data_IF_920660424042
#
_entry.id   IF_920660424042
#
_cell.length_a   1.000
_cell.length_b   1.000
_cell.length_c   1.000
_cell.angle_alpha   90.00
_cell.angle_beta   90.00
_cell.angle_gamma   90.00
#
_symmetry.space_group_name_H-M   'P 1'
#
loop_
_entity.id
_entity.type
_entity.pdbx_description
1 polymer ?
#
# COMPACT_ATOMS: atom_id res chain seq x y z
N UNK A 1 -48.32 35.85 -68.46
CA UNK A 1 -47.22 36.62 -67.94
C UNK A 1 -47.32 36.37 -66.50
N UNK A 2 -47.03 34.88 -65.94
CA UNK A 2 -47.10 34.72 -64.79
C UNK A 2 -46.05 34.23 -64.40
N UNK A 3 -44.67 34.57 -63.45
CA UNK A 3 -43.19 34.38 -62.30
C UNK A 3 -43.84 33.16 -61.65
N UNK A 4 -43.64 31.76 -61.79
CA UNK A 4 -43.54 31.05 -60.69
C UNK A 4 -42.26 31.50 -59.71
N UNK A 5 -42.34 31.59 -58.54
CA UNK A 5 -41.20 31.50 -57.78
C UNK A 5 -41.08 30.28 -56.69
N UNK A 6 -39.92 29.97 -57.10
CA UNK A 6 -39.58 28.39 -56.39
C UNK A 6 -39.01 28.56 -55.18
N UNK A 7 -39.81 28.32 -53.93
CA UNK A 7 -39.42 28.29 -52.58
C UNK A 7 -38.38 26.69 -52.10
N UNK A 8 -37.23 26.76 -52.52
CA UNK A 8 -35.97 26.12 -51.81
C UNK A 8 -36.18 26.21 -50.32
N UNK A 9 -36.97 25.17 -49.61
CA UNK A 9 -37.00 24.90 -48.07
C UNK A 9 -36.18 24.24 -47.50
N UNK A 10 -35.09 25.17 -46.91
CA UNK A 10 -33.20 24.19 -46.61
C UNK A 10 -33.57 23.99 -45.28
N UNK A 11 -33.89 22.60 -44.67
CA UNK A 11 -33.99 21.44 -43.97
C UNK A 11 -32.75 21.79 -43.19
N UNK A 12 -32.40 22.20 -41.58
CA UNK A 12 -31.13 22.48 -41.28
C UNK A 12 -31.12 20.97 -40.41
N UNK A 13 -30.41 20.14 -40.39
CA UNK A 13 -30.71 19.21 -39.46
C UNK A 13 -29.60 19.33 -38.36
N UNK A 14 -30.15 20.38 -37.03
CA UNK A 14 -29.21 20.17 -35.68
C UNK A 14 -29.09 19.19 -34.83
N UNK A 15 -27.61 18.40 -35.57
CA UNK A 15 -27.12 17.29 -34.67
C UNK A 15 -26.93 18.16 -33.60
N UNK A 16 -27.58 17.62 -32.40
CA UNK A 16 -27.18 17.57 -30.76
C UNK A 16 -26.41 16.20 -30.70
N UNK A 17 -24.92 17.07 -30.37
CA UNK A 17 -23.89 15.99 -29.99
C UNK A 17 -24.10 15.62 -28.32
N UNK A 18 -24.68 14.69 -28.35
CA UNK A 18 -24.36 14.31 -26.30
C UNK A 18 -22.79 14.56 -26.52
N UNK A 19 -22.23 15.17 -25.61
CA UNK A 19 -21.25 15.23 -24.86
C UNK A 19 -21.14 14.14 -23.96
N UNK A 20 -21.02 13.29 -23.31
CA UNK A 20 -21.22 12.62 -21.98
C UNK A 20 -19.81 12.77 -21.59
N UNK A 21 -19.78 13.73 -20.39
CA UNK A 21 -19.22 14.27 -19.75
C UNK A 21 -18.93 12.74 -18.62
N UNK A 22 -17.90 12.57 -18.74
CA UNK A 22 -17.60 11.25 -17.61
C UNK A 22 -16.91 11.90 -16.39
N UNK A 23 -18.19 12.25 -15.71
CA UNK A 23 -18.00 12.74 -14.22
C UNK A 23 -16.29 11.90 -13.63
N UNK A 24 -15.65 12.37 -13.55
CA UNK A 24 -14.42 12.23 -13.03
C UNK A 24 -14.69 12.18 -11.45
N UNK A 25 -15.30 11.55 -10.73
CA UNK A 25 -15.57 11.28 -9.23
C UNK A 25 -14.08 11.67 -8.70
N UNK A 26 -13.94 13.05 -8.18
CA UNK A 26 -12.95 13.60 -7.24
C UNK A 26 -12.82 13.10 -5.67
N UNK A 27 -12.66 11.90 -5.55
CA UNK A 27 -12.25 11.48 -4.80
C UNK A 27 -11.85 12.20 -3.33
N UNK A 28 -12.18 13.17 -2.38
CA UNK A 28 -12.46 14.04 -1.52
C UNK A 28 -11.33 13.40 -0.19
N UNK A 29 -9.95 13.85 -1.01
CA UNK A 29 -8.77 12.82 0.24
C UNK A 29 -9.05 13.59 1.79
N UNK A 30 -9.93 13.80 2.14
CA UNK A 30 -10.27 14.11 3.81
C UNK A 30 -10.86 13.32 4.31
N UNK A 31 -11.49 11.59 4.14
CA UNK A 31 -11.97 11.12 4.53
C UNK A 31 -10.82 9.79 4.05
N UNK A 32 -10.42 9.31 5.64
CA UNK A 32 -9.95 7.48 5.35
C UNK A 32 -10.85 6.91 4.42
N UNK A 33 -10.47 5.64 3.96
CA UNK A 33 -11.50 4.47 3.32
C UNK A 33 -11.58 3.57 4.07
N UNK A 34 -13.02 3.16 4.39
CA UNK A 34 -13.50 2.56 5.17
C UNK A 34 -12.67 1.00 5.34
N UNK A 35 -12.69 0.79 4.09
CA UNK A 35 -12.01 -0.88 3.60
C UNK A 35 -11.18 -0.70 2.11
N UNK A 36 -10.13 -1.27 2.25
CA UNK A 36 -9.45 -1.20 1.50
C UNK A 36 -8.97 -3.07 1.01
N UNK A 37 -9.07 -3.74 0.15
CA UNK A 37 -8.65 -4.88 -0.79
C UNK A 37 -7.94 -4.92 -1.38
N UNK A 38 -6.66 -5.69 -1.40
CA UNK A 38 -5.63 -5.83 -2.20
C UNK A 38 -5.16 -6.75 -2.54
N UNK A 39 -5.06 -7.49 -4.08
CA UNK A 39 -4.43 -8.48 -3.83
C UNK A 39 -2.74 -8.40 -4.83
N UNK A 40 -2.07 -9.23 -4.73
CA UNK A 40 -0.55 -9.24 -5.31
C UNK A 40 -0.06 -10.18 -5.92
N UNK A 41 0.48 -10.17 -6.90
CA UNK A 41 1.41 -11.28 -7.45
C UNK A 41 2.89 -10.84 -6.80
N UNK A 42 3.51 -12.33 -6.32
CA UNK A 42 5.02 -11.61 -6.08
C UNK A 42 5.91 -12.67 -6.71
N UNK A 43 6.98 -11.89 -7.07
CA UNK A 43 7.87 -12.60 -8.02
C UNK A 43 9.36 -13.01 -6.56
N UNK A 44 9.97 -13.89 -7.02
CA UNK A 44 11.37 -14.13 -6.53
C UNK A 44 12.43 -14.10 -8.11
N UNK A 45 13.35 -13.09 -8.00
CA UNK A 45 13.87 -12.77 -9.14
C UNK A 45 13.24 -13.21 -10.15
N UNK A 46 12.17 -12.81 -10.81
CA UNK A 46 11.37 -12.96 -11.69
C UNK A 46 10.24 -13.76 -11.82
N UNK A 47 10.36 -15.23 -11.33
CA UNK A 47 9.87 -16.04 -11.23
C UNK A 47 8.96 -15.98 -10.15
N UNK A 48 7.46 -16.72 -10.64
CA UNK A 48 6.53 -17.06 -9.65
C UNK A 48 7.23 -17.37 -8.03
N UNK A 49 6.23 -16.78 -7.22
CA UNK A 49 6.53 -16.93 -5.65
C UNK A 49 5.32 -17.08 -4.80
N UNK A 50 4.80 -16.48 -4.92
CA UNK A 50 3.66 -16.33 -3.65
C UNK A 50 2.03 -15.01 -4.51
N UNK A 51 1.30 -15.52 -3.68
CA UNK A 51 0.18 -14.23 -3.62
C UNK A 51 0.06 -13.85 -2.68
N UNK A 52 -0.77 -12.56 -2.53
CA UNK A 52 -0.95 -11.95 -1.43
C UNK A 52 -1.93 -11.83 -1.06
N UNK A 53 -2.95 -11.08 -0.49
CA UNK A 53 -4.02 -10.65 -0.13
C UNK A 53 -4.18 -9.86 0.71
N UNK A 54 -4.48 -9.00 0.79
CA UNK A 54 -4.65 -8.07 2.10
C UNK A 54 -6.02 -7.21 2.27
N UNK A 55 -6.25 -6.64 3.87
CA UNK A 55 -7.65 -5.98 4.20
C UNK A 55 -7.17 -4.71 4.75
N UNK A 56 -7.47 -4.05 4.84
CA UNK A 56 -7.65 -2.99 5.25
C UNK A 56 -8.89 -2.54 5.84
N UNK A 57 -9.33 -2.55 7.19
CA UNK A 57 -10.61 -2.27 7.30
C UNK A 57 -10.35 -0.57 8.54
N UNK A 58 -10.98 0.33 8.52
CA UNK A 58 -10.80 1.60 9.91
C UNK A 58 -12.33 1.86 9.98
N UNK A 59 -12.41 2.32 11.41
CA UNK A 59 -13.32 2.73 11.74
C UNK A 59 -13.20 4.47 12.38
N UNK A 60 -13.79 4.59 12.88
CA UNK A 60 -13.85 6.48 13.35
C UNK A 60 -12.10 6.74 14.02
N UNK A 61 -12.23 5.82 14.95
CA UNK A 61 -10.43 5.94 15.90
C UNK A 61 -9.38 5.01 16.00
N UNK A 62 -10.04 3.30 15.33
CA UNK A 62 -9.24 2.31 15.26
C UNK A 62 -9.26 1.56 13.59
N UNK A 63 -7.99 0.85 13.21
CA UNK A 63 -8.13 -0.01 12.43
C UNK A 63 -7.57 -1.30 12.58
N UNK A 64 -7.86 -2.32 11.43
CA UNK A 64 -7.43 -3.45 11.59
C UNK A 64 -6.78 -3.65 10.15
N UNK A 65 -5.42 -4.51 9.85
CA UNK A 65 -5.34 -5.30 8.68
C UNK A 65 -4.81 -6.13 9.04
N UNK A 66 -5.02 -7.01 8.03
CA UNK A 66 -4.81 -8.53 7.62
C UNK A 66 -4.17 -8.55 6.41
N UNK A 67 -2.86 -9.37 6.49
CA UNK A 67 -2.31 -9.76 4.82
C UNK A 67 -1.89 -11.29 4.96
N UNK A 68 -2.38 -11.83 4.18
CA UNK A 68 -2.22 -13.48 4.11
C UNK A 68 -1.27 -13.60 2.50
N UNK A 69 0.02 -14.19 2.77
CA UNK A 69 0.60 -15.17 2.00
C UNK A 69 0.61 -16.56 1.57
N UNK A 70 -0.04 -17.13 0.31
CA UNK A 70 0.20 -17.88 0.01
C UNK A 70 1.39 -18.09 -1.27
N UNK A 71 2.39 -18.99 -0.45
CA UNK A 71 3.30 -19.47 -1.84
C UNK A 71 2.33 -20.44 -3.32
N UNK A 72 3.44 -20.55 -4.05
CA UNK A 72 2.50 -20.96 -5.36
C UNK A 72 3.96 -21.85 -6.10
N UNK A 73 3.38 -23.00 -6.34
CA UNK A 73 4.22 -24.05 -6.92
C UNK A 73 5.10 -24.63 -5.33
N UNK A 74 5.90 -25.11 -5.66
CA UNK A 74 7.13 -25.81 -4.31
C UNK A 74 6.61 -24.84 -2.94
N UNK A 75 6.66 -23.37 -3.55
CA UNK A 75 6.86 -22.74 -2.00
C UNK A 75 5.40 -22.34 -1.69
N UNK A 76 4.36 -23.65 -2.09
CA UNK A 76 3.05 -23.63 -1.33
C UNK A 76 3.45 -24.39 -0.02
N UNK A 77 4.44 -25.51 -0.23
CA UNK A 77 4.73 -26.22 1.40
C UNK A 77 5.12 -25.66 2.47
N UNK A 78 5.57 -24.32 2.35
CA UNK A 78 5.89 -23.96 3.43
C UNK A 78 4.59 -23.09 4.53
N UNK A 79 3.89 -23.05 3.46
CA UNK A 79 2.21 -22.79 4.75
C UNK A 79 1.69 -21.16 4.38
N UNK A 80 0.79 -20.86 4.55
CA UNK A 80 0.42 -19.48 4.51
C UNK A 80 0.90 -18.79 5.82
N UNK A 81 1.50 -17.57 4.93
CA UNK A 81 2.18 -16.23 6.14
C UNK A 81 0.87 -15.48 6.87
N UNK A 82 0.66 -15.24 7.29
CA UNK A 82 -0.92 -14.24 8.22
C UNK A 82 0.04 -13.25 8.54
N UNK A 83 -0.17 -11.60 8.30
CA UNK A 83 0.22 -10.79 9.17
C UNK A 83 -1.08 -10.50 9.99
N UNK A 84 -1.21 -9.45 11.26
CA UNK A 84 -2.25 -8.88 11.61
C UNK A 84 -1.25 -7.69 11.85
N UNK A 85 -2.59 -6.52 11.86
CA UNK A 85 -1.98 -5.03 12.95
C UNK A 85 -3.37 -4.27 13.12
N UNK A 86 -3.22 -3.95 14.60
CA UNK A 86 -4.53 -3.34 14.98
C UNK A 86 -3.65 -2.52 16.12
N UNK A 87 -4.42 -1.06 15.75
CA UNK A 87 -4.52 -0.05 16.62
C UNK A 87 -5.04 0.95 16.23
N UNK A 88 -4.56 2.55 16.60
CA UNK A 88 -6.09 3.36 16.73
C UNK A 88 -5.29 4.24 15.38
N UNK A 89 -6.30 5.17 14.84
CA UNK A 89 -6.29 5.71 13.90
C UNK A 89 -6.29 7.33 14.46
N UNK A 90 -5.11 8.15 13.89
CA UNK A 90 -4.79 9.19 14.74
C UNK A 90 -5.11 10.65 13.50
N UNK A 91 -4.64 12.09 13.93
CA UNK A 91 -4.15 12.56 12.52
C UNK A 91 -3.05 12.76 12.33
N UNK A 92 -2.21 12.05 12.87
CA UNK A 92 -0.86 12.03 12.34
C UNK A 92 -0.47 10.44 11.61
N UNK A 93 -1.69 9.77 11.76
CA UNK A 93 -1.61 8.27 11.20
C UNK A 93 -2.21 7.37 11.91
N UNK A 94 -1.46 5.75 11.17
CA UNK A 94 -1.98 4.47 11.53
C UNK A 94 -0.82 4.55 12.93
N UNK A 95 -1.35 4.30 14.03
CA UNK A 95 -0.95 3.80 15.84
C UNK A 95 -1.10 2.78 16.04
N UNK A 96 -0.05 1.61 15.59
CA UNK A 96 0.21 0.32 16.16
C UNK A 96 0.33 0.21 17.51
N UNK A 97 -1.04 -0.83 17.85
CA UNK A 97 -0.75 -0.93 19.10
C UNK A 97 -0.45 -2.73 19.40
N UNK A 98 -0.97 -3.82 18.28
CA UNK A 98 -0.30 -4.97 18.41
C UNK A 98 0.02 -5.32 16.99
N UNK A 99 1.00 -6.51 17.02
CA UNK A 99 1.30 -6.77 15.61
C UNK A 99 1.82 -8.65 15.83
N UNK A 100 0.93 -8.90 15.19
CA UNK A 100 1.31 -10.73 14.83
C UNK A 100 1.38 -10.94 13.46
N UNK A 101 2.78 -12.02 13.55
CA UNK A 101 2.95 -13.07 12.51
C UNK A 101 2.76 -14.55 12.88
N UNK A 102 2.18 -15.02 11.70
CA UNK A 102 1.79 -16.42 11.89
C UNK A 102 2.20 -17.40 10.38
N UNK A 103 3.50 -18.22 10.66
CA UNK A 103 3.61 -18.84 9.89
C UNK A 103 3.39 -20.60 9.39
N UNK A 104 2.43 -20.63 8.72
CA UNK A 104 2.17 -22.15 9.22
C UNK A 104 1.07 -22.44 10.48
N UNK A 105 1.25 -23.33 10.63
CA UNK A 105 0.60 -24.53 12.03
C UNK A 105 1.49 -24.22 12.82
N UNK A 106 2.54 -23.96 12.90
CA UNK A 106 4.13 -23.56 13.70
C UNK A 106 4.17 -22.79 14.51
N UNK A 107 3.52 -22.88 15.99
CA UNK A 107 3.88 -22.15 17.01
C UNK A 107 5.00 -21.08 17.02
N UNK A 108 6.49 -21.89 16.86
CA UNK A 108 7.28 -21.61 16.82
C UNK A 108 8.09 -20.36 15.36
N UNK A 109 7.38 -20.73 14.94
CA UNK A 109 7.58 -19.51 13.67
C UNK A 109 6.60 -18.31 13.90
N UNK A 110 5.94 -17.90 15.12
CA UNK A 110 4.76 -16.89 15.26
C UNK A 110 5.97 -15.81 15.98
N UNK A 111 5.79 -14.81 15.83
CA UNK A 111 6.19 -13.11 15.94
C UNK A 111 5.20 -12.21 16.56
N UNK A 112 5.57 -11.59 17.59
CA UNK A 112 4.90 -10.59 18.16
C UNK A 112 5.59 -9.47 17.91
N UNK A 113 4.97 -8.19 18.14
CA UNK A 113 5.12 -6.65 18.81
C UNK A 113 4.10 -6.35 19.30
N UNK A 114 4.12 -5.86 20.86
CA UNK A 114 3.58 -4.94 21.14
C UNK A 114 3.73 -3.60 21.74
N UNK A 115 3.25 -2.92 21.13
CA UNK A 115 3.47 -0.99 21.13
C UNK A 115 3.01 -0.52 22.17
N UNK A 116 4.30 0.14 23.39
CA UNK A 116 3.58 0.56 24.82
C UNK A 116 3.97 1.81 24.43
N UNK A 117 3.28 2.96 24.05
CA UNK A 117 3.45 4.04 23.67
C UNK A 117 3.59 4.76 25.05
N UNK A 118 2.84 4.98 26.36
CA UNK A 118 2.65 5.54 27.39
C UNK A 118 4.69 5.44 27.83
N UNK A 119 4.77 4.41 27.35
CA UNK A 119 6.41 3.91 28.08
C UNK A 119 7.39 3.97 26.97
N UNK A 120 7.59 4.59 25.99
CA UNK A 120 7.85 4.51 24.98
C UNK A 120 8.36 3.32 24.63
N UNK A 121 8.32 2.20 24.71
CA UNK A 121 8.68 0.64 24.51
C UNK A 121 8.16 -0.32 23.72
N UNK A 122 8.58 -0.68 22.83
CA UNK A 122 8.58 -1.80 22.04
C UNK A 122 9.05 -3.11 22.58
N UNK A 123 7.64 -4.20 22.55
CA UNK A 123 8.35 -5.50 23.21
C UNK A 123 7.82 -6.77 21.86
N UNK A 124 9.15 -6.72 21.45
CA UNK A 124 9.17 -7.59 20.38
C UNK A 124 9.02 -9.65 20.75
N UNK A 125 8.49 -10.10 20.64
CA UNK A 125 8.55 -11.36 21.18
C UNK A 125 8.65 -12.89 19.95
N UNK A 126 9.64 -13.38 20.28
CA UNK A 126 10.14 -14.23 19.18
C UNK A 126 10.54 -15.45 19.72
N UNK A 127 9.37 -16.55 19.30
CA UNK A 127 9.91 -17.83 19.85
C UNK A 127 9.32 -17.99 21.44
N UNK A 128 8.49 -16.84 22.19
CA UNK A 128 7.93 -16.94 23.37
C UNK A 128 8.89 -16.38 24.40
N UNK A 129 10.67 -15.70 23.65
CA UNK A 129 11.23 -14.75 24.14
C UNK A 129 11.21 -13.20 24.17
N UNK A 130 10.49 -12.16 24.90
CA UNK A 130 10.31 -11.09 24.72
C UNK A 130 11.77 -9.93 24.45
N UNK A 131 12.13 -9.44 23.31
CA UNK A 131 12.81 -8.58 23.49
C UNK A 131 12.68 -6.77 23.46
N UNK A 132 12.88 -5.94 24.24
CA UNK A 132 12.70 -4.53 24.38
C UNK A 132 13.06 -3.29 23.29
N UNK A 133 12.76 -2.32 23.11
CA UNK A 133 13.71 -1.42 22.00
C UNK A 133 12.66 -0.13 22.73
N UNK A 134 13.70 1.00 22.64
CA UNK A 134 12.93 2.21 22.21
C UNK A 134 11.64 2.11 21.23
N UNK A 135 10.65 3.09 21.60
CA UNK A 135 9.44 2.94 20.42
C UNK A 135 9.70 4.75 20.17
N UNK A 136 9.81 4.83 18.98
CA UNK A 136 9.70 6.47 18.49
C UNK A 136 8.49 6.24 17.24
N UNK A 137 8.06 7.84 18.06
CA UNK A 137 6.81 8.39 17.33
C UNK A 137 6.50 7.99 15.79
N UNK A 138 5.97 7.09 15.34
CA UNK A 138 5.13 7.22 14.43
C UNK A 138 5.73 5.71 13.24
N UNK A 139 6.42 5.03 14.37
CA UNK A 139 6.78 3.33 14.34
C UNK A 139 5.47 2.44 13.95
N UNK A 140 6.18 1.44 13.04
CA UNK A 140 4.67 1.06 12.03
C UNK A 140 5.71 -0.51 12.22
N UNK A 141 4.51 -1.30 12.09
CA UNK A 141 4.83 -3.01 11.49
C UNK A 141 4.81 -3.08 10.08
N UNK A 142 5.02 -4.30 9.49
CA UNK A 142 4.95 -5.19 8.84
C UNK A 142 3.79 -4.55 7.79
N UNK A 143 2.69 -4.98 8.42
CA UNK A 143 1.29 -4.91 7.79
C UNK A 143 0.94 -2.87 7.92
N UNK A 144 1.24 -2.43 8.91
CA UNK A 144 0.99 -0.91 8.95
C UNK A 144 1.74 -0.09 7.92
N UNK A 145 2.93 -0.18 7.67
CA UNK A 145 3.36 0.62 6.99
C UNK A 145 3.16 0.82 5.89
N UNK A 146 2.66 0.27 5.07
CA UNK A 146 2.00 0.49 3.95
C UNK A 146 1.32 1.44 3.51
N UNK A 147 0.48 1.43 4.58
CA UNK A 147 -1.35 2.01 5.02
C UNK A 147 -1.00 3.22 5.41
N UNK A 148 0.30 3.77 6.14
CA UNK A 148 1.10 4.72 7.02
C UNK A 148 1.02 6.19 5.61
N UNK A 149 1.05 5.75 4.61
CA UNK A 149 1.36 6.52 3.57
C UNK A 149 0.29 7.36 3.23
N UNK A 150 -0.78 6.75 3.16
CA UNK A 150 -2.25 7.39 3.29
C UNK A 150 -2.29 9.08 4.05
N UNK A 151 -1.29 8.48 5.18
CA UNK A 151 -1.11 10.58 5.92
C UNK A 151 0.13 10.84 5.30
N UNK A 152 0.68 10.87 3.83
CA UNK A 152 1.80 11.66 3.64
C UNK A 152 1.03 13.26 3.86
N UNK A 153 2.22 13.78 4.40
CA UNK A 153 1.77 15.23 4.70
C UNK A 153 1.51 16.12 3.15
N UNK A 154 0.80 17.24 3.25
CA UNK A 154 1.01 18.30 2.06
C UNK A 154 1.33 19.79 2.63
N UNK A 155 2.20 19.82 1.65
CA UNK A 155 2.90 19.32 0.75
C UNK A 155 4.14 18.75 1.07
N UNK A 156 4.16 17.69 -0.13
CA UNK A 156 5.27 16.65 0.12
C UNK A 156 6.41 16.99 0.55
N UNK A 157 7.36 16.03 1.35
CA UNK A 157 8.71 16.24 1.52
C UNK A 157 9.49 15.83 0.74
N UNK A 158 10.91 16.18 0.25
CA UNK A 158 11.61 15.56 -0.19
C UNK A 158 12.14 13.91 0.17
N UNK A 159 12.38 14.23 1.51
CA UNK A 159 12.09 13.00 1.92
C UNK A 159 11.89 12.75 3.07
N UNK A 160 10.92 11.48 3.38
CA UNK A 160 10.93 10.94 4.81
C UNK A 160 11.64 9.32 5.35
N UNK A 161 11.24 9.30 7.11
CA UNK A 161 12.11 8.57 7.62
C UNK A 161 11.10 7.31 8.42
N UNK A 162 11.07 5.97 8.03
CA UNK A 162 9.92 5.26 8.32
C UNK A 162 10.57 4.10 9.27
N UNK A 163 10.27 4.47 10.94
CA UNK A 163 10.67 3.21 11.90
C UNK A 163 9.87 2.08 11.80
N UNK A 164 10.27 0.99 11.10
CA UNK A 164 9.57 -0.12 10.54
C UNK A 164 9.72 -1.40 11.78
N UNK A 165 8.75 -1.98 12.65
CA UNK A 165 9.41 -3.54 13.27
C UNK A 165 8.83 -4.80 12.30
N UNK A 166 9.66 -5.44 12.08
CA UNK A 166 9.00 -7.06 11.55
C UNK A 166 8.85 -8.04 12.80
N UNK A 167 9.04 -7.30 13.91
CA UNK A 167 8.26 -8.13 15.05
C UNK A 167 9.36 -9.23 15.76
N UNK A 168 10.63 -8.81 15.23
CA UNK A 168 11.82 -9.78 15.48
C UNK A 168 13.08 -8.27 15.60
N UNK A 169 13.33 -7.51 14.49
CA UNK A 169 13.72 -6.17 14.47
C UNK A 169 12.98 -5.23 14.54
N UNK A 170 13.31 -4.12 15.19
CA UNK A 170 13.38 -2.49 14.23
C UNK A 170 14.12 -2.23 13.77
N UNK A 171 13.96 -1.93 12.44
CA UNK A 171 14.89 -0.93 11.21
C UNK A 171 14.29 0.84 11.04
N UNK A 172 15.13 1.68 10.69
CA UNK A 172 14.76 2.90 10.11
C UNK A 172 15.23 2.79 8.49
N UNK A 173 13.91 3.13 7.97
CA UNK A 173 14.25 3.26 6.25
C UNK A 173 13.98 4.72 6.10
N UNK A 174 14.97 5.09 5.67
CA UNK A 174 15.04 6.49 4.34
C UNK A 174 14.80 6.07 3.18
N UNK A 175 13.94 7.04 2.62
CA UNK A 175 13.45 7.24 1.72
C UNK A 175 13.14 8.58 1.01
N UNK A 176 13.78 8.80 0.12
CA UNK A 176 13.87 9.76 -1.06
C UNK A 176 12.29 9.60 -1.93
N UNK A 177 11.62 10.77 -1.74
CA UNK A 177 10.26 10.91 -2.89
C UNK A 177 10.44 11.35 -4.17
N UNK A 178 10.38 10.81 -5.26
CA UNK A 178 10.00 11.50 -6.47
C UNK A 178 9.09 12.17 -6.85
N UNK A 179 9.25 13.44 -6.79
CA UNK A 179 8.08 13.66 -6.73
C UNK A 179 7.57 14.34 -8.22
N UNK A 180 7.85 13.84 -9.40
CA UNK A 180 7.39 13.47 -10.51
C UNK A 180 6.94 12.04 -10.47
N UNK A 181 5.87 12.12 -10.89
CA UNK A 181 4.51 10.81 -10.89
C UNK A 181 5.10 9.82 -11.93
N UNK A 182 4.90 8.79 -11.49
CA UNK A 182 5.19 7.95 -12.73
C UNK A 182 4.20 6.79 -13.39
N UNK A 183 3.93 6.56 -14.21
CA UNK A 183 2.74 5.77 -14.74
C UNK A 183 3.20 4.44 -14.77
N UNK A 184 2.14 3.32 -13.93
CA UNK A 184 2.24 1.93 -14.12
C UNK A 184 0.85 1.28 -14.24
N UNK A 185 1.29 0.26 -14.99
CA UNK A 185 0.32 -0.25 -15.89
C UNK A 185 -0.06 -1.62 -14.84
N UNK A 186 -0.96 -1.80 -14.47
CA UNK A 186 -1.62 -3.31 -13.60
C UNK A 186 -3.14 -3.11 -13.03
N UNK A 187 -3.13 -4.09 -12.65
CA UNK A 187 -4.85 -4.50 -12.21
C UNK A 187 -5.66 -4.55 -13.30
N UNK A 188 -5.25 -4.25 -14.73
CA UNK A 188 -6.23 -4.03 -15.87
C UNK A 188 -6.50 -2.10 -15.95
N UNK A 189 -5.73 -1.28 -15.00
CA UNK A 189 -5.66 0.07 -14.90
C UNK A 189 -3.92 0.64 -15.23
N UNK A 190 -4.19 2.10 -15.52
CA UNK A 190 -2.72 2.52 -15.29
C UNK A 190 -3.24 3.44 -14.14
N UNK A 191 -1.96 3.78 -13.40
CA UNK A 191 -2.06 4.08 -12.20
C UNK A 191 -0.62 5.26 -11.85
N UNK A 192 -1.17 6.38 -11.28
CA UNK A 192 -0.57 7.74 -12.06
C UNK A 192 0.46 7.52 -10.14
N UNK A 193 1.99 7.02 -9.92
CA UNK A 193 2.50 6.74 -9.17
C UNK A 193 3.56 7.57 -8.13
N UNK A 194 3.03 7.83 -7.08
CA UNK A 194 4.80 8.62 -6.19
C UNK A 194 5.49 7.79 -6.38
N UNK A 195 6.70 7.70 -6.29
CA UNK A 195 8.47 6.63 -6.47
C UNK A 195 8.98 7.19 -5.17
N UNK A 196 8.81 5.99 -3.97
CA UNK A 196 9.86 5.96 -3.00
C UNK A 196 10.94 5.29 -3.12
N UNK A 197 11.83 6.05 -3.38
CA UNK A 197 13.10 5.24 -3.08
C UNK A 197 14.51 5.13 -2.08
N UNK A 198 15.29 4.10 -1.40
CA UNK A 198 16.00 4.39 -0.55
C UNK A 198 16.85 5.78 -1.07
N UNK A 199 16.88 6.44 0.15
CA UNK A 199 18.26 7.88 0.19
C UNK A 199 19.70 7.31 0.10
N UNK A 200 19.77 5.88 0.74
CA UNK A 200 21.14 5.51 0.52
C UNK A 200 21.08 4.20 -0.25
N UNK A 201 22.13 3.80 -0.81
CA UNK A 201 21.95 2.25 -1.41
C UNK A 201 23.22 1.69 -0.71
N UNK A 202 23.34 1.77 0.50
CA UNK A 202 24.19 0.92 1.05
C UNK A 202 23.65 -0.70 1.33
N UNK A 203 24.66 -1.58 1.53
CA UNK A 203 24.66 -3.16 1.01
C UNK A 203 23.89 -3.22 1.77
N UNK A 204 22.45 -3.56 2.02
CA UNK A 204 21.84 -3.26 3.69
C UNK A 204 20.15 -3.78 2.48
N UNK A 205 19.36 -4.27 3.04
CA UNK A 205 18.51 -4.78 2.57
C UNK A 205 17.10 -3.42 1.95
N UNK A 206 16.77 -3.31 0.50
CA UNK A 206 16.50 -1.95 0.34
C UNK A 206 14.82 -2.33 -0.23
N UNK A 207 13.94 -1.16 0.04
CA UNK A 207 13.04 -1.47 -0.53
C UNK A 207 12.76 -0.26 -1.12
N UNK A 208 11.30 -0.61 -2.54
CA UNK A 208 11.02 0.41 -3.81
C UNK A 208 9.76 0.56 -2.92
N UNK A 209 8.91 1.30 -3.29
CA UNK A 209 7.07 1.36 -3.60
C UNK A 209 6.69 2.61 -4.60
N UNK A 210 5.77 2.33 -4.97
CA UNK A 210 5.41 2.88 -6.05
C UNK A 210 3.85 2.94 -5.61
N UNK A 211 3.60 4.42 -5.16
CA UNK A 211 1.97 4.67 -4.11
C UNK A 211 1.30 4.90 -5.44
N UNK A 212 -0.08 3.96 -5.68
CA UNK A 212 -1.27 5.24 -6.44
C UNK A 212 -1.72 6.28 -5.62
N UNK A 213 -1.23 7.49 -6.30
CA UNK A 213 -1.80 8.96 -5.69
C UNK A 213 -3.22 8.68 -5.64
N UNK A 214 -4.22 8.45 -6.63
CA UNK A 214 -5.51 8.54 -6.69
C UNK A 214 -6.69 7.77 -5.67
N UNK A 215 -5.63 6.64 -5.25
CA UNK A 215 -5.70 5.35 -4.27
C UNK A 215 -5.28 5.36 -3.48
N UNK A 216 -5.23 6.80 -2.33
CA UNK A 216 -5.05 6.54 -0.67
C UNK A 216 -3.26 6.45 -0.87
N UNK A 217 -2.29 6.19 -1.73
CA UNK A 217 -0.93 5.68 -1.85
C UNK A 217 -1.24 4.50 -1.87
N UNK A 218 -2.30 3.86 -2.04
CA UNK A 218 -1.86 2.33 -1.95
C UNK A 218 -0.44 1.50 -2.58
N UNK A 219 -0.17 0.71 -2.25
CA UNK A 219 1.37 0.59 -3.36
C UNK A 219 0.32 -0.30 -4.48
N UNK A 220 1.07 0.16 -5.88
CA UNK A 220 1.25 -0.42 -6.76
C UNK A 220 2.05 -1.75 -7.35
N UNK A 221 3.40 -0.97 -6.66
CA UNK A 221 4.69 -2.15 -6.97
C UNK A 221 5.66 -1.91 -5.79
N UNK A 222 5.90 -3.23 -5.13
CA UNK A 222 7.30 -2.96 -3.72
C UNK A 222 7.99 -3.92 -4.34
N UNK A 223 9.42 -3.18 -4.11
CA UNK A 223 10.38 -3.92 -4.49
C UNK A 223 11.52 -3.92 -3.36
N UNK A 224 11.74 -5.34 -3.19
CA UNK A 224 12.50 -5.72 -2.20
C UNK A 224 13.78 -6.13 -2.42
N UNK A 225 15.32 -5.86 -1.88
CA UNK A 225 16.33 -6.50 -2.55
C UNK A 225 17.12 -6.90 -0.99
N UNK A 226 17.57 -7.88 -1.00
CA UNK A 226 18.10 -8.20 0.18
C UNK A 226 19.36 -8.15 0.29
N UNK A 227 20.14 -8.35 1.46
CA UNK A 227 21.92 -8.28 1.26
C UNK A 227 22.60 -9.09 0.78
N UNK A 228 21.89 -10.09 0.11
CA UNK A 228 22.21 -11.26 -1.16
C UNK A 228 22.29 -10.73 -2.88
N UNK A 229 21.31 -9.72 -3.06
CA UNK A 229 20.71 -9.08 -4.08
C UNK A 229 19.82 -9.70 -4.61
N UNK A 230 18.85 -10.55 -3.72
CA UNK A 230 17.67 -11.24 -4.24
C UNK A 230 16.61 -10.78 -4.20
N UNK A 231 16.01 -10.48 -5.38
CA UNK A 231 14.89 -9.39 -5.39
C UNK A 231 13.86 -10.52 -5.33
N UNK A 232 12.82 -9.24 -4.17
CA UNK A 232 10.82 -9.51 -4.21
C UNK A 232 10.59 -8.76 -4.23
N UNK A 233 9.79 -9.32 -5.76
CA UNK A 233 8.25 -7.86 -6.33
C UNK A 233 7.10 -8.57 -6.36
N UNK A 234 6.78 -7.38 -5.52
CA UNK A 234 5.29 -7.67 -5.18
C UNK A 234 4.05 -6.34 -6.33
N UNK A 235 3.40 -6.92 -7.50
CA UNK A 235 3.28 -6.46 -8.32
C UNK A 235 1.04 -6.52 -7.60
N UNK A 236 0.36 -5.57 -7.57
CA UNK A 236 -0.88 -5.57 -7.92
C UNK A 236 -1.86 -5.49 -8.34
N UNK A 237 -2.41 -6.74 -8.70
CA UNK A 237 -3.13 -7.65 -9.78
C UNK A 237 -5.22 -7.09 -9.25
N UNK A 238 -5.44 -7.03 -8.26
CA UNK A 238 -6.84 -6.48 -7.56
C UNK A 238 -6.68 -5.16 -6.35
N UNK A 239 -7.59 -4.04 -7.03
CA UNK A 239 -7.95 -3.14 -5.66
C UNK A 239 -9.34 -2.92 -5.80
N UNK A 240 -9.69 -2.99 -4.48
CA UNK A 240 -10.79 -2.06 -4.32
C UNK A 240 -11.14 -1.29 -2.93
N UNK A 241 -11.42 -0.29 -3.35
CA UNK A 241 -11.50 0.99 -2.26
C UNK A 241 -12.73 1.53 -2.18
N UNK A 242 -13.66 1.20 -0.51
CA UNK A 242 -14.88 1.62 0.02
C UNK A 242 -14.58 3.15 1.05
#
# INVERSE_FOLDING_TARGET
MFNHIKILSFLFFLSISLIASAQQTVISKNTLPKRIQAAYEVTKNGQPFAKVHELFVATENVYKIESITKGVGVYALFGERQLTSVGDVTAQGLKPTRFELHQGSNAKRSLSADFDWAKQNLIMTVKGQPKEAPLAQGTQDLASYAYQFMFLPAPLKDAITVSLTTGKKLNQYQYRINVEPEMIDSAGASYKTLHLAPSEQNNTETKELWLAVEYYYVPVRILMVDDHGQKLEQTLIELYVE
#
